data_IF_717550670799
#
_entry.id   IF_717550670799
#
_cell.length_a   1.000
_cell.length_b   1.000
_cell.length_c   1.000
_cell.angle_alpha   90.00
_cell.angle_beta   90.00
_cell.angle_gamma   90.00
#
_symmetry.space_group_name_H-M   'P 1'
#
loop_
_entity.id
_entity.type
_entity.pdbx_description
1 polymer ?
#
# COMPACT_ATOMS: atom_id res chain seq x y z
N UNK A 1 24.70 -6.97 -16.73
CA UNK A 1 23.74 -5.67 -15.86
C UNK A 1 23.04 -6.65 -15.82
N UNK A 2 23.16 -7.24 -14.26
CA UNK A 2 21.88 -7.45 -13.54
C UNK A 2 21.48 -6.53 -13.08
N UNK A 3 20.26 -6.44 -13.54
CA UNK A 3 18.55 -5.55 -13.26
C UNK A 3 18.07 -7.17 -12.34
N UNK A 4 17.72 -6.84 -11.36
CA UNK A 4 17.06 -7.69 -10.11
C UNK A 4 15.94 -8.35 -10.81
N UNK A 5 15.44 -9.51 -10.37
CA UNK A 5 14.55 -9.87 -10.97
C UNK A 5 13.24 -9.34 -11.37
N UNK A 6 12.12 -9.71 -12.42
CA UNK A 6 11.20 -9.21 -13.19
C UNK A 6 10.28 -9.24 -12.09
N UNK A 7 9.66 -8.54 -11.25
CA UNK A 7 8.37 -8.86 -10.17
C UNK A 7 6.94 -8.74 -10.90
N UNK A 8 7.15 -7.71 -11.96
CA UNK A 8 5.66 -8.05 -12.59
C UNK A 8 5.97 -7.19 -14.25
N UNK A 9 5.49 -7.67 -14.91
CA UNK A 9 5.37 -7.43 -16.45
C UNK A 9 4.08 -7.16 -17.11
N UNK A 10 3.38 -5.99 -17.77
CA UNK A 10 2.41 -5.94 -18.08
C UNK A 10 2.16 -4.64 -19.30
N UNK A 11 2.05 -5.37 -20.54
CA UNK A 11 1.62 -4.55 -21.93
C UNK A 11 0.41 -3.56 -21.40
N UNK A 12 0.43 -2.50 -21.78
CA UNK A 12 -1.21 -1.60 -21.87
C UNK A 12 -0.70 -1.18 -23.39
N UNK A 13 -2.22 -0.45 -22.83
CA UNK A 13 -2.50 0.70 -24.32
C UNK A 13 -1.15 1.83 -24.95
N UNK A 14 -0.82 2.19 -23.43
CA UNK A 14 0.21 3.62 -24.08
C UNK A 14 1.92 3.21 -23.21
N UNK A 15 2.12 1.78 -23.70
CA UNK A 15 3.17 0.79 -23.28
C UNK A 15 3.59 -0.16 -22.32
N UNK A 16 4.69 -0.26 -21.43
CA UNK A 16 4.53 -1.38 -20.44
C UNK A 16 4.91 -1.10 -19.12
N UNK A 17 4.17 -1.80 -18.09
CA UNK A 17 4.47 -1.46 -16.64
C UNK A 17 5.31 -2.65 -16.18
N UNK A 18 6.61 -2.19 -15.82
CA UNK A 18 7.45 -3.36 -15.54
C UNK A 18 7.70 -2.78 -13.93
N UNK A 19 7.96 -4.14 -13.03
CA UNK A 19 8.61 -4.10 -11.79
C UNK A 19 9.82 -4.69 -11.57
N UNK A 20 10.59 -4.18 -11.09
CA UNK A 20 12.09 -4.92 -11.14
C UNK A 20 12.29 -4.77 -9.10
N UNK A 21 12.59 -6.21 -9.39
CA UNK A 21 13.49 -6.04 -7.94
C UNK A 21 14.62 -5.95 -7.82
N UNK A 22 14.55 -4.99 -6.31
CA UNK A 22 15.67 -4.43 -5.42
C UNK A 22 16.34 -4.92 -4.28
N UNK A 23 17.39 -5.38 -3.56
CA UNK A 23 16.81 -5.18 -2.20
C UNK A 23 17.33 -4.42 -1.32
N UNK A 24 16.95 -2.56 -2.16
CA UNK A 24 16.53 -1.61 -1.63
C UNK A 24 15.09 -1.05 -1.51
N UNK A 25 14.43 -1.76 -2.11
CA UNK A 25 13.18 -1.66 -2.37
C UNK A 25 13.05 -1.55 -3.80
N UNK A 26 11.77 -2.36 -4.73
CA UNK A 26 11.31 -2.66 -5.94
C UNK A 26 11.70 -1.04 -7.03
N UNK A 27 11.75 -1.23 -8.07
CA UNK A 27 11.29 -0.37 -9.07
C UNK A 27 9.89 -0.23 -9.92
N UNK A 28 9.33 0.76 -9.58
CA UNK A 28 8.33 0.48 -11.13
C UNK A 28 8.28 1.32 -11.99
N UNK A 29 8.40 0.94 -13.18
CA UNK A 29 8.86 1.77 -14.65
C UNK A 29 7.78 1.56 -15.40
N UNK A 30 7.24 2.60 -16.24
CA UNK A 30 6.43 2.83 -17.00
C UNK A 30 7.47 3.05 -18.58
N UNK A 31 7.01 1.97 -19.70
CA UNK A 31 8.15 2.24 -20.57
C UNK A 31 7.41 2.62 -21.67
N UNK A 32 7.75 3.72 -22.02
CA UNK A 32 6.59 3.96 -23.42
C UNK A 32 8.26 3.94 -24.44
N UNK A 33 7.67 2.72 -25.59
CA UNK A 33 7.93 1.91 -26.69
C UNK A 33 9.71 2.11 -26.45
N UNK A 34 10.29 1.55 -25.65
CA UNK A 34 11.83 1.01 -25.31
C UNK A 34 12.37 0.28 -26.44
N UNK A 35 12.95 1.38 -27.18
CA UNK A 35 14.22 0.46 -27.85
C UNK A 35 15.66 -0.20 -27.52
N UNK A 36 15.17 -1.58 -27.81
CA UNK A 36 16.57 -2.17 -26.99
C UNK A 36 18.22 -1.20 -27.61
N UNK A 37 19.24 -1.35 -26.72
CA UNK A 37 20.26 -1.08 -26.96
C UNK A 37 19.86 0.78 -27.27
N UNK A 38 19.29 1.74 -26.56
CA UNK A 38 19.42 3.10 -26.80
C UNK A 38 18.73 3.63 -25.59
N UNK A 39 19.73 4.41 -25.17
CA UNK A 39 19.88 5.30 -24.06
C UNK A 39 18.11 5.41 -23.60
N UNK A 40 17.36 5.51 -22.28
CA UNK A 40 16.24 6.04 -21.86
C UNK A 40 16.14 7.37 -21.39
N UNK A 41 15.37 7.89 -22.18
CA UNK A 41 14.90 9.48 -21.43
C UNK A 41 13.59 8.98 -20.35
N UNK A 42 14.19 9.81 -19.21
CA UNK A 42 12.93 10.07 -18.34
C UNK A 42 11.83 11.17 -18.55
N UNK A 43 10.61 10.99 -18.44
CA UNK A 43 9.29 11.98 -18.33
C UNK A 43 9.00 12.08 -17.19
N UNK A 44 9.37 13.39 -16.55
CA UNK A 44 8.84 13.74 -14.83
C UNK A 44 7.49 14.34 -15.02
N UNK A 45 6.65 14.79 -14.70
CA UNK A 45 5.46 15.80 -14.63
C UNK A 45 5.65 16.52 -13.61
N UNK A 46 5.86 17.92 -13.69
CA UNK A 46 5.63 18.90 -12.53
C UNK A 46 4.30 18.81 -11.77
N UNK A 47 4.41 17.72 -11.29
CA UNK A 47 3.02 17.75 -10.35
C UNK A 47 3.45 17.21 -8.48
N UNK A 48 2.11 17.50 -8.19
CA UNK A 48 2.41 17.07 -6.29
C UNK A 48 3.64 16.48 -6.19
N UNK A 49 3.72 15.36 -7.05
CA UNK A 49 4.46 14.15 -6.55
C UNK A 49 5.99 14.43 -7.60
N UNK A 50 6.52 15.31 -7.73
CA UNK A 50 7.39 15.33 -8.49
C UNK A 50 8.94 15.22 -7.61
N UNK A 51 9.29 15.41 -6.30
CA UNK A 51 9.90 15.37 -5.99
C UNK A 51 10.29 13.94 -5.81
N UNK A 52 8.88 13.34 -5.41
CA UNK A 52 9.18 11.93 -5.24
C UNK A 52 9.27 11.03 -6.46
N UNK A 53 8.93 11.17 -7.65
CA UNK A 53 9.48 11.08 -8.95
C UNK A 53 11.05 11.13 -9.55
N UNK A 54 11.27 11.88 -8.67
CA UNK A 54 13.29 12.30 -8.85
C UNK A 54 13.69 11.67 -8.17
N UNK A 55 13.35 11.23 -6.70
CA UNK A 55 13.97 10.35 -5.84
C UNK A 55 13.88 9.23 -6.47
N UNK A 56 12.98 8.27 -7.10
CA UNK A 56 12.70 7.48 -7.74
C UNK A 56 13.71 7.01 -8.99
N UNK A 57 13.79 8.12 -10.03
CA UNK A 57 14.47 8.44 -11.33
C UNK A 57 16.40 8.43 -10.56
N UNK A 58 16.25 8.87 -9.44
CA UNK A 58 17.79 8.93 -9.10
C UNK A 58 17.58 7.16 -8.44
N UNK A 59 17.33 6.64 -7.73
CA UNK A 59 17.46 5.15 -7.47
C UNK A 59 17.49 4.36 -8.34
N UNK A 60 16.95 4.67 -9.72
CA UNK A 60 17.07 3.60 -10.81
C UNK A 60 18.42 3.86 -11.48
N UNK A 61 18.74 5.38 -11.22
CA UNK A 61 19.80 5.58 -12.43
C UNK A 61 20.76 5.00 -11.49
N UNK A 62 21.13 5.13 -10.43
CA UNK A 62 22.59 4.19 -9.40
C UNK A 62 22.39 2.72 -9.87
N UNK A 63 20.78 2.35 -9.65
CA UNK A 63 20.47 0.73 -10.33
C UNK A 63 21.57 0.51 -11.58
N UNK A 64 20.69 1.65 -12.64
CA UNK A 64 21.34 1.32 -13.99
C UNK A 64 23.29 0.89 -14.20
N UNK A 65 23.97 1.85 -13.46
CA UNK A 65 24.68 2.24 -13.03
C UNK A 65 26.11 1.06 -12.52
N UNK A 66 25.25 0.00 -11.96
CA UNK A 66 25.47 -1.01 -10.56
C UNK A 66 25.55 -0.65 -9.38
N UNK A 67 25.48 0.43 -9.05
CA UNK A 67 25.58 1.09 -8.00
C UNK A 67 24.39 0.79 -6.67
N UNK A 68 24.51 0.75 -5.67
CA UNK A 68 23.22 0.94 -4.36
C UNK A 68 22.02 1.82 -4.66
N UNK A 69 21.45 1.59 -5.29
CA UNK A 69 20.11 2.68 -5.51
C UNK A 69 19.68 3.07 -4.50
N UNK A 70 20.03 2.57 -2.79
CA UNK A 70 19.55 3.86 -1.87
C UNK A 70 17.94 3.28 -1.16
N UNK A 71 17.85 4.19 0.23
CA UNK A 71 16.80 3.61 0.70
C UNK A 71 15.44 4.11 0.00
N UNK A 72 14.22 3.97 0.20
CA UNK A 72 13.35 4.38 -0.48
C UNK A 72 12.87 5.68 0.04
N UNK A 73 12.34 6.66 -0.68
CA UNK A 73 11.72 7.85 -0.32
C UNK A 73 10.90 7.72 1.36
N UNK A 74 11.43 8.77 1.82
CA UNK A 74 10.68 9.01 3.27
C UNK A 74 9.48 9.19 2.79
N UNK A 75 8.59 8.20 3.88
CA UNK A 75 6.72 7.96 3.61
C UNK A 75 6.41 7.37 2.39
N UNK A 76 7.03 6.52 1.52
CA UNK A 76 7.17 5.46 1.18
C UNK A 76 6.36 4.05 2.10
N UNK A 77 7.61 3.57 2.72
CA UNK A 77 7.02 2.66 3.67
C UNK A 77 6.23 2.52 4.22
N UNK A 78 5.19 1.96 4.65
CA UNK A 78 4.11 2.20 5.63
C UNK A 78 4.60 1.62 6.99
N UNK A 79 4.59 2.49 8.09
CA UNK A 79 4.96 2.12 9.43
C UNK A 79 4.35 0.73 9.88
N UNK A 80 4.77 0.30 10.91
CA UNK A 80 4.68 -0.95 11.15
C UNK A 80 3.10 -0.66 11.82
N UNK A 81 3.00 0.39 12.59
CA UNK A 81 1.66 0.41 13.35
C UNK A 81 0.83 0.69 11.76
N UNK A 82 0.33 0.91 10.34
CA UNK A 82 -0.38 1.36 9.70
C UNK A 82 -0.27 0.03 9.29
N UNK A 83 0.53 0.02 8.75
CA UNK A 83 0.52 -1.72 7.94
C UNK A 83 -0.43 -2.94 9.08
N UNK A 84 0.00 -2.82 10.25
CA UNK A 84 -1.31 -3.53 11.57
C UNK A 84 -2.67 -3.06 11.57
N UNK A 85 -2.62 -1.57 11.36
CA UNK A 85 -3.93 -0.64 11.19
C UNK A 85 -4.73 -1.31 9.99
N UNK A 86 -4.00 -1.57 9.06
CA UNK A 86 -4.74 -2.08 7.79
C UNK A 86 -5.11 -3.30 7.75
N UNK A 87 -4.40 -4.23 8.16
CA UNK A 87 -4.18 -5.87 8.37
C UNK A 87 -5.72 -5.96 9.58
N UNK A 88 -6.36 -4.85 10.55
CA UNK A 88 -7.04 -5.13 11.45
C UNK A 88 -8.58 -4.66 10.35
N UNK A 89 -8.44 -3.43 9.26
CA UNK A 89 -8.98 -2.51 8.78
C UNK A 89 -9.49 -4.45 7.59
N UNK A 90 -8.69 -4.86 7.05
CA UNK A 90 -9.39 -5.76 5.92
C UNK A 90 -9.72 -6.93 6.71
N UNK A 91 -9.58 -7.73 7.89
CA UNK A 91 -10.15 -8.80 8.69
C UNK A 91 -11.78 -7.90 9.17
N UNK A 92 -12.06 -6.93 9.55
CA UNK A 92 -13.12 -6.31 10.04
C UNK A 92 -14.17 -5.94 8.76
N UNK A 93 -13.45 -5.57 7.83
CA UNK A 93 -14.38 -5.33 6.21
C UNK A 93 -14.93 -7.13 5.86
N UNK A 94 -13.99 -8.04 5.62
CA UNK A 94 -14.20 -9.74 5.38
C UNK A 94 -15.47 -9.68 6.37
N UNK A 95 -15.25 -10.18 7.42
CA UNK A 95 -16.45 -10.30 8.71
C UNK A 95 -17.23 -9.52 7.95
N UNK A 96 -17.09 -8.05 8.04
CA UNK A 96 -18.12 -7.38 8.11
C UNK A 96 -19.07 -7.77 6.55
N UNK A 97 -18.70 -7.90 5.44
CA UNK A 97 -19.13 -8.37 4.17
C UNK A 97 -19.50 -9.59 4.43
N UNK A 98 -19.35 -10.48 5.00
CA UNK A 98 -19.80 -11.39 5.73
C UNK A 98 -21.27 -11.50 6.19
N UNK A 99 -21.66 -10.46 6.64
CA UNK A 99 -22.65 -10.34 7.58
C UNK A 99 -22.52 -10.35 9.25
N UNK A 100 -21.32 -10.15 9.67
CA UNK A 100 -21.08 -10.27 11.14
C UNK A 100 -21.42 -8.69 11.22
N UNK A 101 -22.05 -9.10 12.96
CA UNK A 101 -22.51 -7.65 13.90
C UNK A 101 -20.77 -6.96 14.49
N UNK A 102 -20.91 -5.78 14.89
CA UNK A 102 -19.65 -5.23 15.60
C UNK A 102 -19.35 -6.38 16.49
N UNK A 103 -20.20 -6.88 17.59
CA UNK A 103 -19.91 -7.82 18.83
C UNK A 103 -19.01 -8.84 18.04
N UNK A 104 -19.52 -9.42 16.59
CA UNK A 104 -18.40 -10.57 16.69
C UNK A 104 -17.29 -10.21 15.97
N UNK A 105 -17.48 -9.01 15.26
CA UNK A 105 -16.11 -8.62 14.77
C UNK A 105 -15.19 -8.21 16.23
N UNK A 106 -15.51 -8.08 17.03
CA UNK A 106 -14.61 -7.36 18.44
C UNK A 106 -14.31 -9.07 18.95
N UNK A 107 -14.76 -9.61 18.87
CA UNK A 107 -14.32 -11.17 19.66
C UNK A 107 -13.37 -11.93 18.80
N UNK A 108 -13.78 -12.00 17.11
CA UNK A 108 -12.68 -11.99 16.01
C UNK A 108 -11.65 -11.56 15.94
N UNK A 109 -11.33 -10.38 16.38
CA UNK A 109 -10.40 -9.68 16.49
C UNK A 109 -9.49 -9.27 17.81
N UNK A 110 -10.04 -10.78 18.97
CA UNK A 110 -9.20 -11.16 20.18
C UNK A 110 -9.99 -10.05 21.33
N UNK A 111 -10.84 -9.57 20.90
CA UNK A 111 -11.67 -8.70 22.58
C UNK A 111 -12.62 -9.71 22.99
N UNK A 112 -11.99 -10.98 23.54
CA UNK A 112 -13.07 -11.84 24.06
C UNK A 112 -14.14 -11.53 24.91
N UNK A 113 -13.50 -10.55 26.38
CA UNK A 113 -13.96 -10.12 27.40
C UNK A 113 -15.37 -9.59 26.44
N UNK A 114 -15.86 -8.70 25.66
CA UNK A 114 -17.13 -8.69 25.07
C UNK A 114 -17.67 -9.22 24.61
N UNK A 115 -17.74 -10.77 24.60
CA UNK A 115 -18.66 -12.29 24.55
C UNK A 115 -19.48 -12.14 25.98
N UNK A 116 -18.89 -11.49 26.94
CA UNK A 116 -20.01 -11.64 28.26
C UNK A 116 -19.99 -10.06 28.68
N UNK A 117 -20.10 -9.52 28.34
CA UNK A 117 -20.76 -7.94 28.24
C UNK A 117 -22.51 -7.86 28.39
N UNK A 118 -23.03 -7.70 29.11
CA UNK A 118 -24.50 -7.10 28.84
C UNK A 118 -24.74 -6.36 27.34
N UNK A 119 -26.04 -6.16 26.76
CA UNK A 119 -26.15 -5.43 25.81
C UNK A 119 -25.82 -3.71 25.65
N UNK A 120 -25.93 -3.40 27.26
CA UNK A 120 -25.75 -2.38 27.61
C UNK A 120 -24.66 -1.81 27.81
N UNK A 121 -23.95 -2.95 28.34
CA UNK A 121 -22.72 -2.56 28.69
C UNK A 121 -21.64 -2.22 26.87
N UNK A 122 -22.20 -3.51 26.69
CA UNK A 122 -21.41 -3.53 24.81
C UNK A 122 -21.88 -1.97 24.60
N UNK A 123 -22.91 -1.46 24.32
CA UNK A 123 -23.02 -0.15 24.03
C UNK A 123 -22.11 0.85 23.93
N UNK A 124 -21.82 1.13 25.40
CA UNK A 124 -20.68 1.79 26.36
C UNK A 124 -19.70 1.50 25.61
N UNK A 125 -19.41 0.31 25.75
CA UNK A 125 -17.64 -0.21 25.41
C UNK A 125 -16.90 0.07 24.05
N UNK A 126 -15.47 0.59 24.74
CA UNK A 126 -14.50 1.12 23.81
C UNK A 126 -14.42 0.00 22.99
N UNK A 127 -14.39 -1.14 22.81
CA UNK A 127 -14.25 -1.97 21.80
C UNK A 127 -15.04 -1.87 20.83
N UNK A 128 -16.75 -1.57 21.00
CA UNK A 128 -17.37 -1.12 20.21
C UNK A 128 -16.74 -0.14 19.57
N UNK A 129 -16.72 0.96 19.94
CA UNK A 129 -16.17 1.99 19.51
C UNK A 129 -15.01 1.68 18.53
N UNK A 130 -14.35 1.36 18.78
CA UNK A 130 -13.06 0.94 18.22
C UNK A 130 -13.00 0.29 16.90
N UNK A 131 -14.32 -1.19 17.45
CA UNK A 131 -14.41 -1.66 15.68
C UNK A 131 -15.38 -1.32 14.88
N UNK A 132 -16.27 -0.29 15.42
CA UNK A 132 -17.37 0.96 14.29
C UNK A 132 -16.66 1.79 13.79
N UNK A 133 -15.56 2.15 14.15
CA UNK A 133 -14.23 3.50 13.50
C UNK A 133 -13.40 2.57 12.65
N UNK A 134 -13.32 1.35 13.20
CA UNK A 134 -12.30 0.01 12.03
C UNK A 134 -12.94 0.02 10.73
N UNK A 135 -14.31 -0.81 10.98
CA UNK A 135 -14.98 -0.90 9.84
C UNK A 135 -15.42 0.02 9.18
N UNK A 136 -15.83 1.32 9.39
CA UNK A 136 -16.48 2.38 8.94
C UNK A 136 -14.66 2.60 7.87
N UNK A 137 -14.13 2.84 8.64
CA UNK A 137 -12.41 3.03 7.49
C UNK A 137 -12.00 2.48 7.09
N UNK A 138 -12.54 0.92 7.02
CA UNK A 138 -11.98 -0.23 6.58
C UNK A 138 -13.18 0.15 4.98
N UNK A 139 -14.45 0.26 5.22
CA UNK A 139 -15.59 0.69 3.95
C UNK A 139 -15.02 1.70 3.03
N UNK A 140 -14.52 3.03 3.93
CA UNK A 140 -14.27 4.14 2.94
C UNK A 140 -12.76 3.57 1.79
N UNK A 141 -11.96 3.12 2.70
CA UNK A 141 -10.76 2.00 1.75
C UNK A 141 -11.19 1.60 0.71
N UNK A 142 -11.64 0.50 0.69
CA UNK A 142 -12.90 -0.43 -0.47
C UNK A 142 -13.24 0.94 -1.55
N UNK A 143 -13.90 1.86 -0.61
CA UNK A 143 -14.44 2.54 -1.89
C UNK A 143 -13.90 3.38 -1.94
N UNK A 144 -13.01 3.69 -2.43
CA UNK A 144 -11.65 4.26 -3.42
C UNK A 144 -10.47 4.88 -2.73
N UNK A 145 -10.48 5.17 -0.95
CA UNK A 145 -9.65 5.73 -0.35
C UNK A 145 -8.18 4.91 -0.25
N UNK A 146 -8.29 3.50 -0.73
CA UNK A 146 -7.18 2.98 -0.90
C UNK A 146 -6.01 3.42 -1.68
N UNK A 147 -6.61 4.29 -2.78
CA UNK A 147 -5.67 5.12 -3.50
C UNK A 147 -4.54 5.97 -2.66
N UNK A 148 -5.27 7.04 -1.79
CA UNK A 148 -4.48 7.41 -0.92
C UNK A 148 -3.34 6.46 -0.13
N UNK A 149 -3.39 5.49 -0.84
CA UNK A 149 -2.00 4.55 0.00
C UNK A 149 -0.87 4.06 -1.44
N UNK A 150 -1.63 4.91 -2.30
CA UNK A 150 -0.87 5.07 -3.57
C UNK A 150 -0.02 6.31 -3.37
N UNK A 151 -0.44 7.79 -2.40
CA UNK A 151 -0.03 8.89 -2.77
C UNK A 151 0.90 8.92 -1.45
N UNK A 152 2.08 9.34 -1.83
CA UNK A 152 3.50 9.23 -1.21
C UNK A 152 3.10 10.57 -0.23
N UNK A 153 3.30 10.74 0.92
CA UNK A 153 3.33 11.69 2.20
C UNK A 153 4.62 12.23 2.71
#
# INVERSE_FOLDING_TARGET
>A
MAFGALLADRAGIDGRHVVVADAAGEHRLWLRDPTPGRPLAAIIPLDRDFGTRIASLLRFHRLLFAKPSGPLPRGWPLTAYRRARLELMLRALDLRMDGATYREIAIALGKDEVARLSATEWKNSAARSFVYRLVRDATAMMNGDYRKLLRIR
#
